data_IF_471962804727
#
_entry.id   IF_471962804727
#
_cell.length_a   1.000
_cell.length_b   1.000
_cell.length_c   1.000
_cell.angle_alpha   90.00
_cell.angle_beta   90.00
_cell.angle_gamma   90.00
#
_symmetry.space_group_name_H-M   'P 1'
#
loop_
_entity.id
_entity.type
_entity.pdbx_description
1 polymer ?
#
# COMPACT_ATOMS: atom_id res chain seq x y z
N UNK A 1 -24.10 -11.84 -2.38
CA UNK A 1 -24.03 -12.84 -1.57
C UNK A 1 -25.34 -13.15 -1.99
N UNK A 2 -25.13 -15.03 -1.52
CA UNK A 2 -25.89 -16.25 -1.66
C UNK A 2 -26.68 -16.75 -0.23
N UNK A 3 -26.98 -18.07 -0.25
CA UNK A 3 -27.22 -18.67 1.15
C UNK A 3 -26.27 -19.31 1.72
N UNK A 4 -25.28 -19.14 0.81
CA UNK A 4 -24.20 -19.99 1.38
C UNK A 4 -22.70 -18.96 1.84
N UNK A 5 -23.39 -17.59 1.72
CA UNK A 5 -22.06 -16.61 1.74
C UNK A 5 -21.80 -15.78 0.72
N UNK A 6 -20.63 -15.17 0.70
CA UNK A 6 -20.20 -14.04 -0.22
C UNK A 6 -19.47 -15.34 -1.46
N UNK A 7 -19.70 -15.08 -2.43
CA UNK A 7 -19.21 -15.64 -3.96
C UNK A 7 -18.07 -14.46 -4.38
N UNK A 8 -16.70 -14.49 -3.92
CA UNK A 8 -15.24 -13.85 -3.97
C UNK A 8 -14.75 -14.08 -5.42
N UNK A 9 -14.18 -13.48 -6.02
CA UNK A 9 -13.54 -13.72 -7.89
C UNK A 9 -12.36 -12.36 -7.87
N UNK A 10 -11.08 -13.09 -7.87
CA UNK A 10 -10.20 -12.27 -8.60
C UNK A 10 -10.01 -12.72 -9.58
N UNK A 11 -9.55 -11.66 -10.43
CA UNK A 11 -8.86 -11.23 -11.42
C UNK A 11 -7.21 -11.60 -11.67
N UNK A 12 -6.77 -12.08 -12.37
CA UNK A 12 -5.39 -12.55 -12.41
C UNK A 12 -4.71 -10.91 -12.93
N UNK A 13 -6.15 -9.97 -13.74
CA UNK A 13 -4.98 -8.57 -14.21
C UNK A 13 -4.85 -7.82 -13.32
N UNK A 14 -5.67 -7.81 -11.57
CA UNK A 14 -5.09 -6.82 -10.76
C UNK A 14 -4.27 -6.07 -10.99
N UNK A 15 -3.47 -6.93 -10.83
CA UNK A 15 -1.69 -6.25 -11.04
C UNK A 15 -1.31 -5.48 -11.66
N UNK A 16 -2.07 -5.67 -13.25
CA UNK A 16 -1.61 -4.68 -14.31
C UNK A 16 -2.53 -4.17 -14.10
N UNK A 17 -3.46 -3.48 -13.69
CA UNK A 17 -4.45 -2.12 -13.42
C UNK A 17 -3.74 -1.17 -12.27
N UNK A 18 -3.13 -1.76 -11.58
CA UNK A 18 -1.91 -1.38 -10.45
C UNK A 18 -0.78 -0.62 -10.94
N UNK A 19 -0.01 -1.34 -11.84
CA UNK A 19 1.39 -1.46 -12.78
C UNK A 19 0.68 0.08 -13.72
N UNK A 20 -0.51 0.43 -13.56
CA UNK A 20 -0.25 1.46 -14.99
C UNK A 20 -0.70 2.56 -14.44
N UNK A 21 -1.70 2.36 -12.83
CA UNK A 21 -2.03 4.00 -12.49
C UNK A 21 -1.39 4.51 -11.21
N UNK A 22 -0.54 3.15 -10.61
CA UNK A 22 -0.23 3.72 -9.44
C UNK A 22 0.83 4.50 -9.31
N UNK A 23 2.08 4.84 -10.74
CA UNK A 23 2.93 5.88 -10.58
C UNK A 23 2.16 7.68 -10.69
N UNK A 24 1.13 7.73 -11.37
CA UNK A 24 0.36 8.86 -11.76
C UNK A 24 -0.49 9.05 -10.37
N UNK A 25 -0.98 8.10 -9.48
CA UNK A 25 -1.88 8.17 -8.34
C UNK A 25 -0.72 8.95 -7.15
N UNK A 26 0.29 8.57 -6.79
CA UNK A 26 1.36 8.61 -6.24
C UNK A 26 1.94 10.26 -6.51
N UNK A 27 2.08 10.64 -7.53
CA UNK A 27 2.86 11.74 -7.74
C UNK A 27 2.03 13.06 -7.72
N UNK A 28 0.90 12.62 -8.11
CA UNK A 28 -0.51 13.23 -8.06
C UNK A 28 -0.82 14.00 -6.42
N UNK A 29 -0.48 12.78 -5.55
CA UNK A 29 -0.80 12.98 -4.59
C UNK A 29 0.39 13.70 -3.61
N UNK A 30 1.46 13.54 -4.17
CA UNK A 30 2.60 14.18 -3.52
C UNK A 30 3.45 15.61 -3.64
N UNK A 31 2.66 15.88 -5.30
CA UNK A 31 2.88 16.74 -5.81
C UNK A 31 2.56 18.38 -5.52
N UNK A 32 1.49 18.61 -4.51
CA UNK A 32 0.86 19.89 -3.69
C UNK A 32 1.62 19.88 -2.55
N UNK A 33 2.82 18.91 -2.33
CA UNK A 33 4.10 19.18 -0.87
C UNK A 33 5.15 19.14 -1.72
N UNK A 34 5.23 19.22 -3.30
CA UNK A 34 6.82 19.03 -3.71
C UNK A 34 7.70 18.02 -3.40
N UNK A 35 6.85 16.94 -2.91
CA UNK A 35 7.59 15.83 -2.71
C UNK A 35 7.86 15.17 -3.87
N UNK A 36 8.69 13.79 -3.38
CA UNK A 36 8.59 12.43 -4.49
C UNK A 36 8.64 10.97 -3.72
N UNK A 37 8.17 9.95 -4.44
CA UNK A 37 8.42 8.91 -4.06
C UNK A 37 9.98 8.55 -3.10
N UNK A 38 10.77 9.28 -3.20
CA UNK A 38 12.06 8.82 -2.49
C UNK A 38 11.85 9.87 -1.43
N UNK A 39 11.24 11.13 -1.15
CA UNK A 39 11.15 11.60 0.01
C UNK A 39 10.18 11.00 1.36
N UNK A 40 9.57 10.34 0.51
CA UNK A 40 8.54 9.45 1.85
C UNK A 40 9.39 8.56 2.77
N UNK A 41 8.99 8.68 4.10
CA UNK A 41 9.82 7.97 5.07
C UNK A 41 9.08 7.06 5.62
N UNK A 42 8.22 6.24 5.03
CA UNK A 42 7.48 5.24 5.41
C UNK A 42 6.35 5.15 4.54
N UNK A 43 6.24 3.12 3.92
CA UNK A 43 5.20 3.02 3.22
C UNK A 43 4.41 1.54 3.47
N UNK A 44 2.94 2.47 4.13
CA UNK A 44 1.79 1.82 4.61
C UNK A 44 0.91 1.10 3.26
N UNK A 45 1.42 -0.21 2.56
CA UNK A 45 0.79 -0.53 1.11
C UNK A 45 -0.02 -1.61 1.90
N UNK A 46 -1.42 -1.92 1.64
CA UNK A 46 -2.29 -2.83 1.37
C UNK A 46 -1.48 -4.18 0.78
N UNK A 47 -1.32 -5.48 1.26
CA UNK A 47 -0.86 -6.20 0.34
C UNK A 47 -1.96 -7.28 0.35
N UNK A 48 -2.20 -7.02 -0.79
CA UNK A 48 -3.96 -7.82 -1.42
C UNK A 48 -3.17 -9.06 -1.66
N UNK A 49 -1.82 -9.30 -1.86
CA UNK A 49 -0.87 -10.73 -2.32
C UNK A 49 0.32 -10.07 -2.66
N UNK A 50 1.44 -11.14 -2.69
CA UNK A 50 2.81 -10.44 -2.91
C UNK A 50 2.72 -10.03 -4.02
N UNK A 51 2.65 -10.24 -5.22
CA UNK A 51 2.66 -9.42 -6.70
C UNK A 51 1.99 -7.91 -6.56
N UNK A 52 1.30 -7.72 -5.71
CA UNK A 52 0.81 -6.46 -5.48
C UNK A 52 2.26 -5.46 -4.74
N UNK A 53 2.70 -6.06 -3.63
CA UNK A 53 3.96 -5.31 -3.22
C UNK A 53 4.81 -5.23 -4.28
N UNK A 54 4.97 -6.01 -5.36
CA UNK A 54 6.69 -5.98 -6.30
C UNK A 54 6.01 -4.79 -7.18
N UNK A 55 4.96 -5.01 -7.66
CA UNK A 55 4.38 -4.13 -8.74
C UNK A 55 4.49 -2.57 -7.86
N UNK A 56 3.84 -2.30 -6.48
CA UNK A 56 3.92 -0.81 -5.84
C UNK A 56 5.65 -0.75 -6.37
N UNK A 57 6.39 -1.88 -5.36
CA UNK A 57 7.72 -1.07 -5.22
C UNK A 57 8.42 -0.98 -7.03
N UNK A 58 8.35 -1.73 -8.10
CA UNK A 58 9.12 -1.36 -8.79
C UNK A 58 8.55 -0.56 -10.16
N UNK A 59 6.95 -0.16 -9.79
CA UNK A 59 6.33 1.04 -10.72
C UNK A 59 7.26 2.61 -10.34
N UNK A 60 7.16 2.38 -8.96
CA UNK A 60 7.76 3.50 -7.32
C UNK A 60 9.13 3.63 -7.55
N UNK A 61 9.94 2.84 -7.94
CA UNK A 61 11.67 2.63 -7.90
C UNK A 61 11.89 2.90 -6.38
N UNK A 62 11.27 2.23 -5.73
CA UNK A 62 11.33 1.79 -3.69
C UNK A 62 12.47 0.79 -3.66
N UNK A 63 13.19 1.39 -2.97
CA UNK A 63 14.52 0.50 -2.45
C UNK A 63 14.03 -0.70 -2.00
N UNK A 64 14.85 -1.54 -1.47
CA UNK A 64 15.24 -2.63 -1.29
C UNK A 64 14.29 -2.46 0.38
N UNK A 65 13.39 -3.28 0.64
CA UNK A 65 13.26 -3.48 2.10
C UNK A 65 11.93 -1.96 2.52
N UNK A 66 11.65 -1.20 1.17
CA UNK A 66 10.95 0.00 1.78
C UNK A 66 9.26 -0.65 2.00
N UNK A 67 9.05 -2.39 1.77
CA UNK A 67 7.59 -2.66 1.87
C UNK A 67 7.87 -3.81 2.92
N UNK A 68 9.07 -3.88 3.29
CA UNK A 68 9.33 -5.20 4.34
C UNK A 68 8.35 -5.12 5.65
N UNK A 69 7.43 -4.12 5.95
CA UNK A 69 6.38 -4.36 7.14
C UNK A 69 4.88 -4.58 6.62
N UNK A 70 4.56 -4.09 5.07
CA UNK A 70 3.39 -4.73 4.25
C UNK A 70 4.12 -6.11 4.11
N UNK A 71 4.76 -6.53 3.62
CA UNK A 71 5.36 -7.90 3.29
C UNK A 71 5.18 -9.11 4.95
N UNK A 72 5.94 -8.36 5.99
CA UNK A 72 5.92 -8.83 7.42
C UNK A 72 4.88 -9.32 7.49
N UNK A 73 3.48 -8.33 7.53
CA UNK A 73 2.02 -8.11 8.06
C UNK A 73 1.20 -9.31 6.96
N UNK A 74 1.87 -9.48 5.59
CA UNK A 74 1.09 -10.42 4.81
C UNK A 74 1.55 -11.98 5.22
N UNK A 75 3.03 -12.21 5.50
CA UNK A 75 3.03 -13.59 6.55
C UNK A 75 2.82 -13.42 7.77
N UNK A 76 2.70 -13.15 8.35
CA UNK A 76 2.36 -13.10 9.67
C UNK A 76 0.77 -13.33 10.06
N UNK A 77 0.00 -12.45 9.25
CA UNK A 77 -1.50 -12.85 9.80
C UNK A 77 -2.55 -12.31 8.00
N UNK A 78 -1.62 -12.68 7.40
CA UNK A 78 -2.15 -13.19 5.79
C UNK A 78 -3.12 -11.84 5.18
N UNK A 79 -4.00 -12.34 4.20
CA UNK A 79 -4.97 -10.79 3.78
C UNK A 79 -6.08 -10.89 4.94
N UNK A 80 -5.99 -10.19 5.72
CA UNK A 80 -7.23 -9.62 6.40
C UNK A 80 -8.52 -8.59 6.02
N UNK A 81 -8.00 -8.27 4.86
CA UNK A 81 -9.10 -7.23 4.20
C UNK A 81 -8.95 -6.02 4.58
N UNK A 82 -10.08 -5.05 5.03
CA UNK A 82 -9.54 -3.89 5.25
C UNK A 82 -8.95 -3.04 6.04
N UNK A 83 -8.71 -4.66 7.07
CA UNK A 83 -7.96 -4.29 8.49
C UNK A 83 -6.28 -4.34 7.92
N UNK A 84 -5.96 -5.00 6.59
CA UNK A 84 -4.63 -5.57 6.90
C UNK A 84 -3.75 -3.89 6.67
N UNK A 85 -4.05 -3.04 5.99
CA UNK A 85 -3.50 -1.87 6.32
C UNK A 85 -3.50 -1.37 7.11
N UNK A 86 -4.41 -1.04 8.18
CA UNK A 86 -4.15 -0.80 9.49
C UNK A 86 -3.20 -1.40 10.04
N UNK A 87 -2.99 -2.86 9.92
CA UNK A 87 -1.91 -3.62 10.34
C UNK A 87 -0.60 -3.29 10.31
N UNK A 88 -0.36 -2.97 8.56
CA UNK A 88 1.05 -2.14 8.31
C UNK A 88 0.85 -1.07 8.86
N UNK A 89 -0.07 -0.28 8.89
CA UNK A 89 0.50 1.41 9.12
C UNK A 89 0.98 1.05 10.57
N UNK A 90 0.53 -0.06 11.85
CA UNK A 90 0.47 -0.10 13.32
C UNK A 90 1.92 -0.94 13.69
N UNK A 91 2.41 -1.46 12.57
CA UNK A 91 3.64 -2.26 11.92
C UNK A 91 4.64 -0.47 11.73
N UNK A 92 4.26 -0.30 11.03
CA UNK A 92 5.34 0.57 10.18
C UNK A 92 6.15 1.81 11.28
N UNK A 93 4.73 2.27 12.25
CA UNK A 93 4.92 3.15 13.20
C UNK A 93 5.67 2.59 14.35
N UNK A 94 5.79 1.20 14.76
CA UNK A 94 6.86 0.61 15.30
C UNK A 94 7.88 0.59 15.31
N UNK A 95 8.26 -0.16 14.06
CA UNK A 95 9.38 -0.24 13.72
C UNK A 95 10.57 0.40 13.14
N UNK A 96 9.70 1.37 12.17
CA UNK A 96 10.64 2.42 11.53
C UNK A 96 10.64 3.64 12.36
N UNK A 97 12.29 3.88 12.92
CA UNK A 97 12.50 5.57 13.69
C UNK A 97 11.45 6.46 12.19
N UNK A 98 10.66 6.94 13.04
CA UNK A 98 10.15 7.65 12.08
C UNK A 98 10.38 9.26 12.99
N UNK A 99 10.55 10.43 12.22
CA UNK A 99 10.40 11.30 12.93
C UNK A 99 8.94 12.35 13.00
N UNK A 100 9.06 13.42 13.66
CA UNK A 100 7.80 14.20 13.46
C UNK A 100 7.94 14.74 12.57
N UNK A 101 6.75 14.78 11.83
CA UNK A 101 6.15 15.39 10.38
C UNK A 101 6.72 14.58 9.45
N UNK A 102 7.32 13.37 9.55
CA UNK A 102 7.81 12.73 8.48
C UNK A 102 6.75 12.45 7.50
N UNK A 103 6.67 12.50 6.17
CA UNK A 103 5.90 11.78 4.94
C UNK A 103 5.89 9.96 4.99
N UNK A 104 4.21 9.73 5.22
CA UNK A 104 4.15 8.61 5.08
C UNK A 104 3.07 8.52 4.16
N UNK A 105 3.27 7.34 3.31
CA UNK A 105 1.99 7.08 2.26
C UNK A 105 1.18 5.74 2.71
N UNK A 106 0.30 6.13 2.99
CA UNK A 106 -0.97 4.66 3.55
C UNK A 106 -1.69 4.50 1.94
N UNK A 107 -2.00 3.37 2.01
CA UNK A 107 -2.32 3.12 0.02
C UNK A 107 -2.68 1.55 0.06
N UNK A 108 -4.23 1.63 -0.46
CA UNK A 108 -4.99 -0.03 -0.56
C UNK A 108 -6.04 0.25 -1.76
N UNK A 109 -6.19 -0.97 -1.98
CA UNK A 109 -6.95 -1.51 -3.12
C UNK A 109 -8.17 -2.20 -2.86
N UNK A 110 -9.21 -1.89 -3.96
CA UNK A 110 -10.58 -2.79 -3.33
C UNK A 110 -11.31 -2.85 -4.59
N UNK A 111 -12.08 -4.11 -4.35
CA UNK A 111 -13.19 -4.25 -5.82
C UNK A 111 -13.40 -2.77 -6.84
N UNK A 112 -13.20 -2.60 -7.91
CA UNK A 112 -13.64 -1.62 -9.05
C UNK A 112 -13.50 -1.68 -10.14
N UNK A 113 -11.13 -2.05 -10.34
CA UNK A 113 -10.89 -1.57 -9.32
C UNK A 113 -10.71 -0.40 -8.97
N UNK A 114 -10.40 -0.10 -7.87
CA UNK A 114 -10.20 1.52 -7.05
C UNK A 114 -8.53 1.13 -6.41
N UNK A 115 -7.78 2.80 -6.46
CA UNK A 115 -7.00 2.52 -5.68
C UNK A 115 -7.24 3.72 -4.40
N UNK A 116 -6.85 3.60 -3.32
CA UNK A 116 -7.59 4.39 -2.21
C UNK A 116 -5.67 4.97 -2.08
N UNK A 117 -5.16 6.07 -2.24
CA UNK A 117 -3.90 7.12 -1.34
C UNK A 117 -4.11 8.11 -1.00
N UNK A 118 -3.20 8.27 0.47
CA UNK A 118 -3.41 9.20 1.37
C UNK A 118 -1.90 9.59 1.85
N UNK A 119 -1.49 10.90 1.58
CA UNK A 119 0.03 10.89 2.49
C UNK A 119 -0.30 11.50 3.75
N UNK A 120 -0.15 10.64 4.75
CA UNK A 120 -0.26 11.18 6.25
C UNK A 120 1.45 11.77 6.92
N UNK A 121 1.51 12.71 7.68
CA UNK A 121 2.38 13.29 8.10
C UNK A 121 2.20 12.26 9.61
N UNK A 122 3.63 12.05 10.43
CA UNK A 122 4.02 11.20 11.86
C UNK A 122 3.65 12.16 12.74
N UNK A 123 3.26 12.09 13.87
CA UNK A 123 3.19 12.86 14.72
C UNK A 123 3.39 12.36 16.36
#
# INVERSE_FOLDING_TARGET
>A
VTDMGFRMGLSPQVPNVLERHVESVVDELLAPEGLRPQDVAGWAVHPGGPRILDVVAEQLGLEDGALAESQAVLREHGNCSSATVLLVLDRLRRERDLGQGDPVIFMSFGPGLTLYAALLRVR
#
